data_IF_448409930587
#
_entry.id   IF_448409930587
#
_cell.length_a   1.000
_cell.length_b   1.000
_cell.length_c   1.000
_cell.angle_alpha   90.00
_cell.angle_beta   90.00
_cell.angle_gamma   90.00
#
_symmetry.space_group_name_H-M   'P 1'
#
loop_
_entity.id
_entity.type
_entity.pdbx_description
1 polymer ?
#
# COMPACT_ATOMS: atom_id res chain seq x y z
N UNK A 1 -0.49 14.62 -37.51
CA UNK A 1 -0.55 13.35 -37.62
C UNK A 1 0.34 13.43 -35.86
N UNK A 2 -0.19 13.19 -35.14
CA UNK A 2 0.06 12.91 -33.54
C UNK A 2 0.90 11.18 -33.63
N UNK A 3 2.26 11.39 -33.55
CA UNK A 3 2.65 9.52 -33.22
C UNK A 3 2.74 9.47 -31.98
N UNK A 4 1.90 8.78 -31.19
CA UNK A 4 1.97 8.70 -29.66
C UNK A 4 3.28 8.11 -29.20
N UNK A 5 2.91 8.71 -27.87
CA UNK A 5 4.64 8.41 -26.44
C UNK A 5 4.34 6.82 -26.55
N UNK A 6 4.91 6.53 -27.72
CA UNK A 6 6.02 5.08 -27.02
C UNK A 6 6.62 5.36 -26.41
N UNK A 7 6.70 4.96 -25.30
CA UNK A 7 7.81 4.47 -23.86
C UNK A 7 8.76 3.97 -24.10
N UNK A 8 9.51 5.08 -24.23
CA UNK A 8 11.29 5.16 -24.65
C UNK A 8 11.71 3.90 -23.45
N UNK A 9 12.40 2.62 -23.59
CA UNK A 9 12.84 1.68 -22.75
C UNK A 9 14.32 2.50 -22.60
N UNK A 10 14.21 2.29 -21.11
CA UNK A 10 16.05 2.51 -20.78
C UNK A 10 16.43 2.80 -21.99
N UNK A 11 17.86 3.26 -22.44
CA UNK A 11 18.60 3.10 -22.83
C UNK A 11 20.31 3.21 -22.13
N UNK A 12 20.45 3.30 -20.73
CA UNK A 12 21.69 2.98 -20.02
C UNK A 12 21.24 2.33 -18.81
N UNK A 13 22.21 1.61 -18.22
CA UNK A 13 22.37 0.93 -16.60
C UNK A 13 23.28 1.78 -16.03
N UNK A 14 23.07 1.88 -14.66
CA UNK A 14 23.98 2.12 -13.79
C UNK A 14 24.96 1.35 -13.30
N UNK A 15 26.15 0.85 -13.70
CA UNK A 15 27.19 -0.02 -13.76
C UNK A 15 27.69 0.03 -12.34
N UNK A 16 28.24 1.45 -12.02
CA UNK A 16 29.03 1.71 -10.86
C UNK A 16 28.69 3.38 -10.49
N UNK A 17 29.00 3.33 -8.86
CA UNK A 17 28.77 4.53 -8.39
C UNK A 17 30.07 4.95 -7.81
N UNK A 18 31.23 5.82 -8.04
CA UNK A 18 32.56 6.04 -7.04
C UNK A 18 32.44 7.07 -6.70
N UNK A 19 32.99 7.40 -5.60
CA UNK A 19 33.33 8.82 -4.87
C UNK A 19 34.89 8.91 -5.27
N UNK A 20 35.03 9.96 -6.06
CA UNK A 20 36.38 10.40 -6.44
C UNK A 20 36.84 12.26 -6.58
N UNK A 21 37.82 12.12 -5.63
CA UNK A 21 38.47 13.36 -6.28
C UNK A 21 38.96 13.59 -8.10
N UNK A 22 38.16 14.78 -8.52
CA UNK A 22 38.01 14.99 -10.05
C UNK A 22 39.59 15.60 -10.10
N UNK A 23 40.32 14.89 -10.70
CA UNK A 23 41.73 15.77 -11.37
C UNK A 23 41.76 16.43 -12.25
N UNK A 24 40.60 16.97 -12.45
CA UNK A 24 40.28 17.93 -13.75
C UNK A 24 39.20 18.67 -14.12
N UNK A 25 38.62 20.11 -14.16
CA UNK A 25 37.72 20.62 -14.42
C UNK A 25 36.95 19.97 -15.58
N UNK A 26 35.56 19.55 -15.66
CA UNK A 26 34.46 19.24 -16.46
C UNK A 26 34.49 20.00 -17.68
N UNK A 27 34.72 20.08 -19.10
CA UNK A 27 34.02 20.62 -19.94
C UNK A 27 33.06 19.92 -20.56
N UNK A 28 31.63 20.45 -20.11
CA UNK A 28 30.56 20.23 -20.61
C UNK A 28 30.35 20.34 -22.12
N UNK A 29 30.50 18.75 -22.83
CA UNK A 29 30.23 19.26 -24.34
C UNK A 29 28.93 19.18 -24.50
N UNK A 30 28.44 20.59 -24.80
CA UNK A 30 26.94 20.58 -25.58
C UNK A 30 26.11 21.53 -25.00
N UNK A 31 26.57 22.20 -23.82
CA UNK A 31 26.01 23.90 -23.53
C UNK A 31 26.10 24.97 -24.13
N UNK A 32 24.88 25.46 -24.10
CA UNK A 32 25.25 26.85 -25.25
C UNK A 32 25.82 27.56 -24.40
N UNK A 33 27.02 28.41 -24.61
CA UNK A 33 28.09 29.39 -23.73
C UNK A 33 27.26 30.84 -23.47
N UNK A 34 26.58 30.60 -22.67
CA UNK A 34 26.47 31.71 -21.47
C UNK A 34 27.51 31.98 -20.49
N UNK A 35 28.50 32.86 -20.37
CA UNK A 35 29.42 33.12 -19.33
C UNK A 35 29.42 32.29 -17.76
N UNK A 36 29.55 30.92 -17.57
CA UNK A 36 30.20 31.11 -16.26
C UNK A 36 31.45 30.28 -16.25
N UNK A 37 32.14 30.73 -15.36
CA UNK A 37 33.28 30.68 -14.71
C UNK A 37 33.55 29.65 -14.33
N UNK A 38 35.03 28.74 -14.76
CA UNK A 38 35.41 27.55 -14.20
C UNK A 38 35.01 27.17 -12.60
N UNK A 39 34.22 26.16 -12.37
CA UNK A 39 33.82 25.63 -11.10
C UNK A 39 35.15 24.76 -9.99
N UNK A 40 35.41 25.28 -9.77
CA UNK A 40 36.77 24.86 -8.58
C UNK A 40 36.19 23.22 -8.23
N UNK A 41 36.87 22.17 -8.24
CA UNK A 41 37.11 20.81 -8.18
C UNK A 41 36.47 20.85 -6.52
N UNK A 42 35.60 20.58 -5.94
CA UNK A 42 35.28 19.83 -4.87
C UNK A 42 34.56 18.55 -5.31
N UNK A 43 34.93 17.21 -4.60
CA UNK A 43 34.40 16.34 -4.60
C UNK A 43 33.44 15.56 -5.77
N UNK A 44 33.61 14.40 -6.60
CA UNK A 44 32.38 14.46 -7.70
C UNK A 44 32.10 12.62 -7.05
N UNK A 45 30.70 13.27 -7.58
CA UNK A 45 29.90 11.08 -7.80
C UNK A 45 30.21 10.88 -9.25
N UNK A 46 30.99 9.94 -9.49
CA UNK A 46 31.32 9.32 -10.67
C UNK A 46 30.68 8.36 -10.81
N UNK A 47 29.76 8.37 -12.12
CA UNK A 47 28.71 7.13 -12.65
C UNK A 47 29.17 6.44 -13.79
N UNK A 48 29.04 5.25 -13.62
CA UNK A 48 29.54 4.46 -15.03
C UNK A 48 28.41 4.20 -15.32
N UNK A 49 28.29 4.31 -16.71
CA UNK A 49 26.64 4.43 -17.09
C UNK A 49 27.08 2.82 -18.28
N UNK A 50 26.48 1.97 -18.73
CA UNK A 50 26.82 1.03 -19.04
C UNK A 50 25.46 0.57 -20.75
N UNK A 51 25.75 1.08 -21.47
CA UNK A 51 24.74 1.49 -23.03
C UNK A 51 24.11 -0.06 -22.87
N UNK A 52 22.45 0.20 -22.96
CA UNK A 52 21.85 -1.28 -22.97
C UNK A 52 21.97 -1.59 -24.96
N UNK A 53 22.31 -2.93 -25.08
CA UNK A 53 22.39 -2.67 -26.38
C UNK A 53 21.57 -4.20 -26.82
N UNK A 54 20.66 -4.42 -28.35
CA UNK A 54 20.15 -5.56 -28.32
C UNK A 54 20.84 -7.29 -28.35
N UNK A 55 20.18 -8.30 -28.20
CA UNK A 55 20.74 -9.30 -28.19
C UNK A 55 21.86 -9.52 -29.21
N UNK A 56 21.95 -8.91 -30.36
CA UNK A 56 22.94 -8.69 -31.39
C UNK A 56 24.10 -7.85 -31.14
N UNK A 57 23.84 -7.03 -29.83
CA UNK A 57 25.01 -6.18 -29.82
C UNK A 57 24.87 -4.37 -30.68
N UNK A 58 23.72 -5.08 -31.21
CA UNK A 58 23.62 -3.45 -31.81
C UNK A 58 23.21 -1.95 -30.36
N UNK A 59 23.59 -1.23 -30.93
CA UNK A 59 23.08 -0.20 -30.22
C UNK A 59 21.13 -0.13 -30.61
N UNK A 60 20.48 0.55 -29.47
CA UNK A 60 18.91 0.95 -29.03
C UNK A 60 18.53 1.75 -30.14
N UNK A 61 19.56 2.59 -30.50
CA UNK A 61 19.68 4.17 -31.07
C UNK A 61 20.57 4.23 -32.25
N UNK A 62 19.99 5.15 -33.47
CA UNK A 62 21.20 5.34 -34.02
C UNK A 62 21.98 6.51 -33.23
N UNK A 63 23.71 6.76 -33.88
CA UNK A 63 24.38 7.39 -33.28
C UNK A 63 23.75 8.72 -33.55
N UNK A 64 22.93 9.40 -34.53
CA UNK A 64 22.71 10.71 -34.11
C UNK A 64 21.48 11.18 -32.97
N UNK A 65 20.66 10.06 -33.00
CA UNK A 65 19.65 10.40 -31.75
C UNK A 65 20.15 9.55 -30.48
N UNK A 66 21.73 9.31 -30.09
CA UNK A 66 21.79 9.10 -29.34
C UNK A 66 22.40 9.90 -28.48
N UNK A 67 21.89 10.14 -26.89
CA UNK A 67 22.15 11.26 -26.06
C UNK A 67 23.90 10.77 -24.92
N UNK A 68 24.33 9.21 -25.34
CA UNK A 68 25.61 9.08 -24.76
C UNK A 68 26.90 9.44 -26.42
N UNK A 69 26.35 9.46 -27.43
CA UNK A 69 27.30 8.90 -28.37
C UNK A 69 28.58 10.02 -28.68
N UNK A 70 28.33 11.30 -27.58
CA UNK A 70 29.25 12.58 -27.54
C UNK A 70 30.36 11.66 -26.00
N UNK A 71 30.02 10.85 -25.34
CA UNK A 71 30.78 10.25 -24.12
C UNK A 71 31.66 9.55 -24.26
N UNK A 72 32.85 9.62 -23.79
CA UNK A 72 34.07 9.00 -23.61
C UNK A 72 33.70 7.70 -23.40
N UNK A 73 34.21 6.68 -24.40
CA UNK A 73 34.14 5.25 -24.06
C UNK A 73 35.32 4.90 -23.75
N UNK A 74 35.05 3.89 -22.23
CA UNK A 74 35.93 2.84 -21.12
C UNK A 74 36.26 1.86 -22.96
N UNK A 75 36.99 1.39 -22.99
CA UNK A 75 37.76 0.32 -23.95
C UNK A 75 37.05 -0.99 -24.00
N UNK A 76 36.15 -1.09 -23.16
CA UNK A 76 34.82 -2.23 -23.22
C UNK A 76 33.78 -2.16 -23.42
N UNK A 77 33.41 -0.99 -23.81
CA UNK A 77 31.52 -0.54 -24.84
C UNK A 77 31.14 -0.21 -22.99
N UNK A 78 32.16 0.30 -22.10
CA UNK A 78 31.22 1.32 -21.42
C UNK A 78 31.30 2.42 -21.45
N UNK A 79 30.16 3.33 -21.17
CA UNK A 79 30.54 4.87 -21.60
C UNK A 79 30.54 5.62 -19.82
N UNK A 80 32.14 6.29 -19.90
CA UNK A 80 31.93 6.88 -18.74
C UNK A 80 31.18 8.24 -18.52
N UNK A 81 30.59 8.60 -17.57
CA UNK A 81 29.53 9.56 -17.59
C UNK A 81 29.63 10.05 -16.31
N UNK A 82 30.69 10.97 -16.43
CA UNK A 82 30.84 12.53 -15.38
C UNK A 82 29.39 13.19 -14.67
N UNK A 83 28.65 12.85 -14.15
CA UNK A 83 27.55 14.05 -13.55
C UNK A 83 27.81 14.66 -12.35
N UNK A 84 28.18 15.90 -12.10
CA UNK A 84 28.01 16.77 -10.62
C UNK A 84 26.75 16.78 -9.67
N UNK A 85 27.70 16.14 -8.46
CA UNK A 85 26.62 15.43 -7.90
C UNK A 85 24.83 16.53 -7.84
N UNK A 86 24.99 17.80 -7.94
CA UNK A 86 24.53 19.49 -7.89
C UNK A 86 23.13 19.16 -9.51
N UNK A 87 23.81 18.15 -10.25
CA UNK A 87 22.16 18.63 -11.20
C UNK A 87 21.81 16.61 -10.94
N UNK A 88 21.84 15.70 -10.06
CA UNK A 88 21.12 14.73 -9.34
C UNK A 88 19.84 15.70 -8.92
N UNK A 89 18.65 15.45 -9.22
CA UNK A 89 17.36 16.04 -8.67
C UNK A 89 16.52 15.15 -7.57
N UNK A 90 17.62 15.12 -6.81
CA UNK A 90 17.41 13.82 -5.67
C UNK A 90 17.86 14.50 -4.04
N UNK A 91 17.16 14.75 -3.31
CA UNK A 91 17.12 15.39 -1.86
C UNK A 91 18.38 14.39 -1.21
N UNK A 92 20.04 15.08 -1.43
CA UNK A 92 21.06 14.57 -0.53
C UNK A 92 20.88 15.51 0.90
N UNK A 93 20.97 14.99 2.07
CA UNK A 93 20.71 15.79 2.92
C UNK A 93 22.08 15.43 3.84
N UNK A 94 22.59 16.84 3.78
CA UNK A 94 24.01 16.95 4.72
C UNK A 94 23.68 16.10 6.17
N UNK A 95 24.59 15.27 6.32
CA UNK A 95 24.84 14.95 7.93
C UNK A 95 25.02 15.79 9.02
N UNK A 96 24.47 16.06 10.19
CA UNK A 96 25.17 17.34 10.86
C UNK A 96 26.30 16.92 11.54
N UNK A 97 27.45 17.35 12.06
CA UNK A 97 28.73 16.93 12.87
C UNK A 97 28.25 16.18 13.74
N UNK A 98 27.54 15.54 14.19
CA UNK A 98 27.34 14.58 15.13
C UNK A 98 26.60 13.33 14.36
N UNK A 99 25.84 13.36 13.69
CA UNK A 99 25.59 12.27 12.94
C UNK A 99 26.80 11.71 11.61
N UNK A 100 27.86 12.42 11.08
CA UNK A 100 29.01 12.20 10.27
C UNK A 100 29.36 11.96 11.68
N UNK A 101 29.81 11.98 12.41
CA UNK A 101 30.74 11.68 13.73
C UNK A 101 30.42 10.20 13.72
N UNK A 102 28.81 9.66 14.69
CA UNK A 102 28.75 8.73 14.74
C UNK A 102 28.85 8.02 13.85
N UNK A 103 28.26 8.27 12.59
CA UNK A 103 28.66 7.20 11.34
C UNK A 103 30.06 6.97 11.00
N UNK A 104 31.02 7.69 11.00
CA UNK A 104 32.83 7.20 11.22
C UNK A 104 33.25 6.58 12.06
N UNK A 105 32.41 6.79 14.00
CA UNK A 105 32.62 6.27 15.01
C UNK A 105 32.53 4.56 14.59
N UNK A 106 30.93 4.37 14.04
CA UNK A 106 30.16 3.22 13.74
C UNK A 106 31.24 2.17 12.76
N UNK A 107 31.47 2.72 11.22
CA UNK A 107 32.59 2.60 10.47
C UNK A 107 34.07 1.95 11.22
N UNK A 108 34.49 3.04 11.99
CA UNK A 108 36.09 2.89 12.29
C UNK A 108 36.17 1.35 13.38
N UNK A 109 34.72 1.02 14.35
CA UNK A 109 34.91 0.18 15.23
C UNK A 109 34.69 -1.14 14.24
N UNK A 110 34.58 -1.43 13.32
CA UNK A 110 33.98 -2.35 12.33
C UNK A 110 34.69 -3.11 11.74
N UNK A 111 35.80 -2.10 11.37
CA UNK A 111 37.22 -2.28 10.27
C UNK A 111 37.03 -2.05 8.94
N UNK A 112 35.86 -1.61 8.86
CA UNK A 112 35.79 -1.29 6.90
C UNK A 112 34.56 -1.93 6.44
N UNK A 113 33.37 -1.48 6.16
CA UNK A 113 32.18 -1.63 5.74
C UNK A 113 31.03 -2.77 6.82
N UNK A 114 29.99 -1.68 7.27
CA UNK A 114 28.83 -2.62 7.55
C UNK A 114 28.40 -3.13 7.07
N UNK A 115 28.50 -4.48 7.25
CA UNK A 115 27.41 -5.58 6.35
C UNK A 115 26.50 -5.85 7.07
N UNK A 116 25.37 -5.60 6.27
CA UNK A 116 24.08 -5.66 7.50
C UNK A 116 23.82 -7.33 6.91
N UNK A 117 23.59 -8.10 8.44
CA UNK A 117 23.38 -9.53 8.37
C UNK A 117 21.97 -9.68 8.81
N UNK A 118 21.61 -10.31 7.15
CA UNK A 118 19.74 -11.00 7.22
C UNK A 118 20.02 -12.17 7.92
N UNK A 119 19.51 -12.72 8.93
CA UNK A 119 18.96 -13.61 9.51
C UNK A 119 17.93 -14.51 8.92
N UNK A 120 17.72 -15.69 8.46
CA UNK A 120 16.54 -16.41 7.51
C UNK A 120 16.02 -17.85 7.76
N UNK A 121 14.87 -17.59 8.25
CA UNK A 121 14.40 -19.18 8.04
C UNK A 121 13.66 -19.84 6.61
N UNK A 122 13.24 -20.98 6.58
CA UNK A 122 12.90 -21.67 5.29
C UNK A 122 14.41 -21.79 4.04
N UNK A 123 13.71 -22.03 3.14
CA UNK A 123 14.73 -22.61 1.67
C UNK A 123 15.22 -24.00 1.78
N UNK A 124 14.79 -24.70 2.82
CA UNK A 124 15.67 -25.73 2.90
C UNK A 124 14.51 -26.83 1.85
N UNK A 125 15.13 -27.82 0.81
CA UNK A 125 13.72 -28.86 -0.14
C UNK A 125 12.71 -27.09 -0.97
N UNK A 126 12.98 -26.38 -1.24
CA UNK A 126 12.92 -25.19 -1.80
C UNK A 126 11.52 -24.94 -1.25
N UNK A 127 11.13 -24.96 0.28
CA UNK A 127 10.70 -23.60 0.76
C UNK A 127 10.73 -22.29 0.51
N UNK A 128 9.34 -21.42 1.01
CA UNK A 128 10.22 -20.04 1.04
C UNK A 128 11.51 -19.16 2.16
N UNK A 129 11.72 -18.72 1.82
CA UNK A 129 13.44 -18.05 2.39
C UNK A 129 12.12 -17.20 3.00
N UNK A 130 12.53 -16.57 4.12
CA UNK A 130 11.79 -15.31 5.11
C UNK A 130 13.03 -14.82 6.09
N UNK A 131 13.01 -13.49 5.55
CA UNK A 131 14.05 -12.87 6.56
C UNK A 131 13.62 -12.68 8.38
N UNK A 132 14.47 -13.22 9.25
CA UNK A 132 13.65 -12.78 10.54
C UNK A 132 14.31 -12.06 11.49
N UNK A 133 15.56 -11.89 11.12
CA UNK A 133 16.46 -10.63 11.78
C UNK A 133 17.21 -10.02 11.07
N UNK A 134 17.58 -8.64 11.58
CA UNK A 134 18.42 -7.90 10.81
C UNK A 134 19.42 -7.33 11.86
N UNK A 135 21.07 -7.55 11.60
CA UNK A 135 21.90 -7.00 11.71
C UNK A 135 22.49 -5.46 11.44
N UNK A 136 23.02 -4.51 12.34
CA UNK A 136 22.96 -4.32 13.72
C UNK A 136 21.57 -4.09 13.69
N UNK A 137 21.36 -4.39 15.59
CA UNK A 137 19.98 -4.50 16.25
C UNK A 137 19.36 -3.16 16.35
N UNK A 138 17.97 -2.79 16.51
CA UNK A 138 17.58 -1.87 16.38
C UNK A 138 17.10 -1.21 15.14
N UNK A 139 17.02 -2.11 14.00
CA UNK A 139 16.64 -1.60 12.94
C UNK A 139 14.98 -2.24 12.85
N UNK A 140 14.18 -1.82 11.99
CA UNK A 140 12.87 -2.33 11.52
C UNK A 140 12.80 -3.23 10.29
N UNK A 141 12.50 -4.38 10.19
CA UNK A 141 12.32 -4.39 9.26
C UNK A 141 11.41 -4.16 8.40
N UNK A 142 10.66 -3.43 8.59
CA UNK A 142 9.52 -2.52 7.93
C UNK A 142 10.15 -1.65 6.75
N UNK A 143 11.12 -1.40 7.31
CA UNK A 143 11.79 -0.22 6.96
C UNK A 143 12.84 -0.60 5.50
N UNK A 144 13.21 -1.72 5.58
CA UNK A 144 13.59 -2.57 4.48
C UNK A 144 12.41 -3.31 3.69
N UNK A 145 12.81 -3.68 2.44
CA UNK A 145 12.77 -4.38 1.16
C UNK A 145 13.44 -5.41 1.34
N UNK A 146 13.16 -6.84 1.49
CA UNK A 146 14.31 -7.93 1.52
C UNK A 146 13.66 -9.06 0.14
N UNK A 147 14.56 -9.33 -0.22
CA UNK A 147 14.07 -10.48 -1.15
C UNK A 147 15.14 -11.27 -1.62
N UNK A 148 14.93 -12.81 -2.09
CA UNK A 148 15.28 -13.70 -1.82
C UNK A 148 15.23 -14.44 -3.10
N UNK A 149 15.07 -13.36 -4.04
CA UNK A 149 14.77 -13.87 -5.66
C UNK A 149 15.10 -15.08 -6.10
N UNK A 150 16.28 -15.39 -5.86
CA UNK A 150 17.62 -17.11 -6.34
C UNK A 150 17.77 -17.26 -5.36
N UNK A 151 17.22 -17.72 -4.39
CA UNK A 151 17.56 -18.07 -3.00
C UNK A 151 18.40 -17.71 -2.05
N UNK A 152 19.18 -17.92 -1.13
CA UNK A 152 19.74 -17.31 0.02
C UNK A 152 21.18 -16.74 -0.74
N UNK A 153 21.36 -17.09 -1.28
CA UNK A 153 23.20 -16.49 -2.76
C UNK A 153 22.47 -15.20 -2.70
N UNK A 154 21.11 -14.88 -3.28
CA UNK A 154 20.33 -13.61 -3.94
C UNK A 154 19.89 -13.04 -2.93
N UNK A 155 20.60 -12.41 -1.95
CA UNK A 155 19.90 -11.64 -0.82
C UNK A 155 19.98 -10.33 -1.50
N UNK A 156 18.95 -9.75 -1.78
CA UNK A 156 18.70 -8.41 -2.05
C UNK A 156 17.99 -7.79 -0.72
N UNK A 157 18.78 -6.82 -0.19
CA UNK A 157 18.06 -5.28 1.22
C UNK A 157 18.26 -4.26 0.52
N UNK A 158 17.10 -3.42 0.59
CA UNK A 158 16.68 -1.82 0.01
C UNK A 158 15.95 -1.56 1.06
N UNK A 159 16.41 -0.52 1.61
CA UNK A 159 16.05 0.56 2.90
C UNK A 159 15.22 1.20 1.17
N UNK A 160 13.58 1.19 2.22
CA UNK A 160 12.73 2.18 1.75
C UNK A 160 13.14 3.44 1.01
N UNK A 161 14.24 4.52 2.04
CA UNK A 161 14.31 5.45 1.74
C UNK A 161 15.42 5.76 0.91
N UNK A 162 16.71 5.13 1.52
CA UNK A 162 18.20 5.27 1.37
C UNK A 162 18.43 4.43 0.44
N UNK A 163 17.96 3.52 0.11
CA UNK A 163 18.45 2.35 -1.46
C UNK A 163 19.10 1.13 -0.86
N UNK A 164 19.87 0.69 -1.96
CA UNK A 164 20.07 -0.45 -1.60
C UNK A 164 21.52 -0.69 -0.49
N UNK A 165 21.67 -1.76 0.57
CA UNK A 165 22.55 -2.20 1.54
C UNK A 165 22.80 -2.96 1.34
N UNK A 166 24.58 -3.30 1.45
CA UNK A 166 25.57 -3.89 1.28
C UNK A 166 24.41 -5.30 2.40
N UNK A 167 24.69 -6.50 2.14
CA UNK A 167 24.26 -7.33 2.82
C UNK A 167 24.51 -8.67 2.73
N UNK A 168 24.64 -9.77 4.02
CA UNK A 168 24.68 -11.28 3.81
C UNK A 168 24.29 -11.54 4.41
N UNK A 169 23.21 -12.91 3.94
CA UNK A 169 22.32 -14.16 4.62
C UNK A 169 22.93 -14.90 5.46
N UNK A 170 22.57 -15.03 6.84
CA UNK A 170 22.80 -16.56 7.76
C UNK A 170 21.55 -17.40 8.05
N UNK A 171 21.61 -18.49 7.96
CA UNK A 171 20.96 -19.11 8.73
C UNK A 171 20.46 -19.04 10.14
N UNK A 172 18.99 -18.80 10.16
CA UNK A 172 18.87 -18.76 11.77
C UNK A 172 18.60 -20.18 12.43
N UNK A 173 18.62 -20.26 13.47
CA UNK A 173 18.79 -21.87 14.49
C UNK A 173 17.41 -21.70 13.90
N UNK A 174 16.78 -23.45 13.84
CA UNK A 174 15.14 -23.70 13.65
C UNK A 174 14.21 -23.24 15.47
N UNK A 175 15.16 -23.37 16.14
CA UNK A 175 14.44 -22.78 17.72
C UNK A 175 14.65 -21.72 18.04
N UNK A 176 15.07 -20.57 17.41
CA UNK A 176 14.91 -19.05 18.36
C UNK A 176 13.46 -18.93 18.51
N UNK A 177 13.11 -18.08 19.64
CA UNK A 177 12.45 -17.45 20.42
C UNK A 177 13.02 -15.81 20.47
N UNK A 178 12.43 -15.03 19.75
CA UNK A 178 12.98 -13.92 19.42
C UNK A 178 12.60 -12.75 20.77
N UNK A 179 12.70 -12.89 21.80
CA UNK A 179 11.97 -12.47 23.06
C UNK A 179 12.30 -10.96 23.16
N UNK A 180 12.80 -10.35 22.56
CA UNK A 180 12.79 -8.69 22.66
C UNK A 180 12.16 -8.18 21.73
N UNK A 181 11.79 -8.81 20.60
CA UNK A 181 11.12 -8.24 19.60
C UNK A 181 9.58 -8.33 20.15
N UNK A 182 8.48 -7.24 19.86
CA UNK A 182 7.36 -7.26 20.64
C UNK A 182 6.58 -7.93 19.26
N UNK A 183 5.33 -8.55 20.08
CA UNK A 183 4.09 -9.49 19.49
C UNK A 183 3.17 -8.60 18.97
N UNK A 184 2.86 -8.36 17.56
CA UNK A 184 1.83 -7.78 17.54
C UNK A 184 0.51 -8.36 17.61
N UNK A 185 -0.50 -7.47 18.32
CA UNK A 185 -1.96 -8.11 18.17
C UNK A 185 -2.81 -7.53 17.95
N UNK A 186 -3.76 -7.74 16.78
CA UNK A 186 -4.67 -7.05 16.15
C UNK A 186 -6.05 -7.23 16.89
N UNK A 187 -7.18 -6.51 17.57
CA UNK A 187 -7.71 -7.04 18.34
C UNK A 187 -9.18 -6.56 18.14
N UNK A 188 -10.31 -7.07 18.35
CA UNK A 188 -11.49 -6.09 18.84
C UNK A 188 -12.39 -6.54 19.76
N UNK A 189 -12.60 -5.52 20.62
CA UNK A 189 -13.61 -5.57 21.62
C UNK A 189 -15.19 -6.09 21.11
N UNK A 190 -15.47 -7.00 21.12
CA UNK A 190 -16.78 -7.44 21.04
C UNK A 190 -18.03 -6.95 22.28
N UNK A 191 -17.74 -7.08 23.39
CA UNK A 191 -18.28 -6.84 24.55
C UNK A 191 -17.26 -7.13 25.71
N UNK A 192 -17.82 -6.12 26.69
CA UNK A 192 -17.17 -6.25 28.18
C UNK A 192 -16.57 -7.98 28.53
N UNK A 193 -16.73 -8.64 28.46
CA UNK A 193 -16.12 -9.80 28.38
C UNK A 193 -15.80 -10.72 27.39
N UNK A 194 -15.83 -10.95 26.02
CA UNK A 194 -15.50 -10.81 25.03
C UNK A 194 -14.56 -10.41 24.33
N UNK A 195 -13.33 -10.62 23.76
CA UNK A 195 -12.22 -9.71 23.18
C UNK A 195 -11.84 -10.67 21.74
N UNK A 196 -12.03 -10.52 20.35
CA UNK A 196 -11.47 -10.98 19.25
C UNK A 196 -9.96 -10.58 19.20
N UNK A 197 -9.13 -11.58 18.88
CA UNK A 197 -7.97 -11.20 18.57
C UNK A 197 -8.10 -11.52 16.78
N UNK A 198 -7.80 -10.86 15.98
CA UNK A 198 -8.00 -11.16 14.90
C UNK A 198 -6.79 -11.30 14.07
N UNK A 199 -5.92 -10.95 14.58
CA UNK A 199 -4.32 -11.24 13.79
C UNK A 199 -3.64 -11.44 15.10
N UNK A 200 -2.48 -12.32 14.86
CA UNK A 200 -0.82 -12.20 15.56
C UNK A 200 0.05 -12.48 14.70
N UNK A 201 1.06 -11.67 15.44
CA UNK A 201 2.40 -12.00 15.08
C UNK A 201 3.51 -12.23 15.46
N UNK A 202 4.16 -13.45 15.31
CA UNK A 202 5.11 -13.52 16.38
C UNK A 202 6.63 -13.81 15.65
N UNK A 203 7.46 -13.31 16.68
CA UNK A 203 8.58 -13.04 16.53
C UNK A 203 9.44 -14.98 16.68
N UNK A 204 8.76 -15.56 15.86
CA UNK A 204 8.88 -17.37 16.50
C UNK A 204 9.41 -18.01 15.27
N UNK A 205 10.73 -18.70 14.86
CA UNK A 205 10.76 -19.76 14.20
C UNK A 205 10.31 -20.64 14.04
N UNK A 206 9.40 -21.61 14.89
CA UNK A 206 8.77 -22.72 14.54
C UNK A 206 8.15 -22.86 13.98
N UNK A 207 7.56 -23.87 13.25
CA UNK A 207 6.96 -23.95 12.28
C UNK A 207 5.20 -24.30 12.69
N UNK A 208 5.30 -24.71 14.13
CA UNK A 208 3.81 -24.43 14.78
C UNK A 208 3.92 -23.87 15.79
N UNK A 209 3.16 -22.92 16.18
CA UNK A 209 3.47 -21.68 17.72
C UNK A 209 1.68 -21.77 17.67
N UNK A 210 1.72 -22.53 18.90
CA UNK A 210 0.14 -23.00 19.78
C UNK A 210 0.18 -22.19 20.91
N UNK A 211 -1.25 -21.61 20.66
CA UNK A 211 -1.16 -20.14 21.22
C UNK A 211 -2.71 -20.63 22.68
N UNK A 212 -2.67 -19.96 23.62
CA UNK A 212 -3.49 -20.63 25.17
C UNK A 212 -4.03 -19.16 25.05
N UNK A 213 -5.30 -18.95 25.44
CA UNK A 213 -5.84 -17.64 25.86
C UNK A 213 -6.97 -17.16 26.98
N UNK A 214 -6.52 -16.68 27.99
CA UNK A 214 -7.09 -16.72 29.52
C UNK A 214 -7.66 -15.21 29.64
N UNK A 215 -9.01 -15.10 29.74
CA UNK A 215 -9.77 -13.99 30.26
C UNK A 215 -9.44 -13.69 31.96
N UNK A 216 -9.29 -12.96 32.35
CA UNK A 216 -9.56 -12.93 33.73
C UNK A 216 -10.38 -11.98 34.08
N UNK A 217 -11.31 -11.23 33.16
CA UNK A 217 -12.27 -10.14 33.11
C UNK A 217 -13.41 -10.68 34.83
N UNK A 218 -14.12 -9.81 35.19
CA UNK A 218 -14.56 -10.26 37.05
C UNK A 218 -13.93 -11.12 37.50
N UNK A 219 -12.91 -11.20 37.39
CA UNK A 219 -11.97 -12.15 38.54
C UNK A 219 -10.96 -11.44 39.86
N UNK A 220 -10.78 -11.74 40.49
CA UNK A 220 -9.70 -11.37 41.74
C UNK A 220 -8.33 -12.39 40.94
N UNK A 221 -8.26 -12.74 40.18
CA UNK A 221 -6.68 -13.56 39.70
C UNK A 221 -5.82 -11.94 39.49
N UNK A 222 -4.85 -12.69 39.47
CA UNK A 222 -3.54 -11.73 39.09
C UNK A 222 -2.25 -12.44 38.11
N UNK A 223 -1.24 -11.36 37.34
CA UNK A 223 -0.48 -12.21 36.91
C UNK A 223 0.35 -12.95 37.76
N UNK A 224 0.11 -13.22 39.08
CA UNK A 224 1.56 -13.48 39.97
C UNK A 224 0.83 -15.03 40.19
N UNK A 225 -0.38 -15.32 39.96
CA UNK A 225 -0.93 -16.57 40.62
C UNK A 225 -0.59 -17.53 39.22
N UNK A 226 -0.44 -18.79 40.25
CA UNK A 226 0.23 -19.55 39.56
C UNK A 226 -0.99 -20.09 38.19
N UNK A 227 -2.13 -19.95 38.12
CA UNK A 227 -3.05 -20.46 37.17
C UNK A 227 -2.52 -19.57 35.99
N UNK A 228 -1.91 -18.39 36.25
CA UNK A 228 -1.39 -17.78 35.00
C UNK A 228 -0.07 -17.95 34.16
N UNK A 229 0.98 -18.91 35.19
CA UNK A 229 1.83 -19.55 34.68
C UNK A 229 1.73 -20.75 33.98
N UNK A 230 0.70 -21.39 34.19
CA UNK A 230 0.43 -22.92 34.11
C UNK A 230 0.12 -23.03 32.63
N UNK A 231 0.81 -23.46 31.30
CA UNK A 231 0.55 -23.88 30.19
C UNK A 231 -0.38 -24.79 29.82
N UNK A 232 -1.43 -25.55 30.00
CA UNK A 232 -2.30 -26.45 29.16
C UNK A 232 -1.89 -26.89 27.89
N UNK A 233 -1.80 -28.38 27.90
CA UNK A 233 -1.57 -28.88 26.75
C UNK A 233 -2.72 -28.67 25.68
N UNK A 234 -3.14 -28.69 24.40
CA UNK A 234 -3.58 -28.51 23.79
C UNK A 234 -4.60 -29.96 23.65
N UNK A 235 -5.62 -29.98 22.44
CA UNK A 235 -6.68 -31.18 22.77
C UNK A 235 -5.43 -32.47 21.81
N UNK A 236 -4.05 -32.29 21.14
CA UNK A 236 -3.37 -32.75 21.11
C UNK A 236 -2.37 -33.54 21.75
N UNK A 237 -2.15 -33.14 22.92
CA UNK A 237 -1.21 -33.13 24.17
C UNK A 237 0.17 -32.61 23.36
N UNK A 238 -0.27 -31.60 22.35
CA UNK A 238 1.12 -30.37 22.50
C UNK A 238 1.10 -29.19 23.75
N UNK A 239 2.45 -29.45 23.72
CA UNK A 239 2.92 -28.18 24.20
C UNK A 239 2.55 -26.52 23.88
N UNK A 240 1.33 -26.00 24.49
CA UNK A 240 1.06 -24.26 24.06
C UNK A 240 2.43 -23.56 24.36
N UNK A 241 2.59 -22.52 23.43
CA UNK A 241 4.18 -21.75 23.16
C UNK A 241 4.14 -20.33 23.65
N UNK A 242 2.79 -20.07 23.72
CA UNK A 242 2.13 -18.64 23.99
C UNK A 242 0.72 -18.21 24.87
N UNK A 243 0.72 -18.07 25.78
CA UNK A 243 -0.85 -17.92 26.29
C UNK A 243 -0.40 -16.08 26.46
N UNK A 244 -2.21 -15.93 26.23
CA UNK A 244 -2.29 -14.54 25.81
C UNK A 244 -3.42 -14.05 26.98
N UNK A 245 -3.08 -13.18 27.96
CA UNK A 245 -3.88 -13.01 29.05
C UNK A 245 -4.89 -11.58 28.73
N UNK A 246 -6.39 -11.36 29.07
CA UNK A 246 -6.65 -10.19 28.87
C UNK A 246 -7.79 -10.03 30.08
N UNK A 247 -8.05 -9.15 30.22
CA UNK A 247 -8.51 -8.57 31.46
C UNK A 247 -9.28 -6.97 30.99
N UNK A 248 -10.54 -6.88 31.23
CA UNK A 248 -11.30 -5.57 31.14
C UNK A 248 -11.41 -5.05 29.50
N UNK A 249 -11.41 -6.20 28.58
CA UNK A 249 -11.15 -5.90 27.30
C UNK A 249 -9.68 -5.18 26.52
N UNK A 250 -8.95 -5.76 26.96
CA UNK A 250 -7.58 -5.12 26.92
C UNK A 250 -6.60 -6.65 27.19
N UNK A 251 -5.50 -6.72 26.49
CA UNK A 251 -4.91 -7.47 26.72
C UNK A 251 -3.19 -6.97 27.73
N UNK A 252 -3.46 -7.63 28.94
CA UNK A 252 -2.51 -7.44 29.76
C UNK A 252 -1.82 -8.30 29.67
N UNK A 253 -0.99 -9.49 29.52
CA UNK A 253 0.36 -9.68 29.31
C UNK A 253 0.50 -11.10 28.38
N UNK A 254 1.66 -10.84 27.66
CA UNK A 254 1.77 -12.34 26.30
C UNK A 254 2.80 -13.09 27.52
N UNK A 255 2.66 -14.14 27.43
CA UNK A 255 3.91 -15.18 27.83
C UNK A 255 3.98 -15.86 27.16
N UNK A 256 5.45 -16.24 27.50
CA UNK A 256 6.07 -17.28 26.58
C UNK A 256 6.28 -18.91 27.28
N UNK A 257 6.54 -20.19 26.91
CA UNK A 257 7.27 -20.82 27.76
C UNK A 257 8.47 -21.50 26.99
N UNK A 258 9.67 -21.29 27.62
CA UNK A 258 10.70 -21.82 27.27
C UNK A 258 11.42 -23.11 28.56
N UNK A 259 11.11 -24.67 28.05
CA UNK A 259 11.16 -25.37 28.69
C UNK A 259 10.40 -25.64 30.09
N UNK A 260 10.56 -25.52 31.33
CA UNK A 260 9.73 -25.24 32.57
C UNK A 260 9.69 -23.70 33.08
N UNK A 261 10.48 -23.22 32.44
CA UNK A 261 10.40 -21.28 32.86
C UNK A 261 9.12 -20.58 32.37
N UNK A 262 8.59 -19.71 32.54
CA UNK A 262 7.47 -18.92 31.79
C UNK A 262 8.24 -17.60 31.88
N UNK A 263 7.98 -16.66 30.89
CA UNK A 263 8.62 -15.18 31.09
C UNK A 263 7.27 -14.69 30.28
N UNK A 264 7.56 -13.53 30.52
CA UNK A 264 6.82 -12.12 29.90
C UNK A 264 7.38 -11.88 28.48
N UNK A 265 6.96 -12.07 27.30
CA UNK A 265 6.92 -11.32 26.35
C UNK A 265 6.48 -10.09 25.83
N UNK A 266 7.25 -9.03 25.33
CA UNK A 266 6.95 -7.49 24.88
C UNK A 266 5.96 -7.44 23.76
N UNK A 267 4.86 -6.88 23.65
CA UNK A 267 3.74 -6.53 22.71
C UNK A 267 3.02 -5.32 22.84
N UNK A 268 2.29 -5.49 21.40
CA UNK A 268 2.22 -3.99 21.01
C UNK A 268 0.43 -4.62 20.80
N UNK A 269 -0.42 -3.73 21.27
CA UNK A 269 -2.11 -4.04 21.28
C UNK A 269 -2.39 -2.89 19.96
N UNK A 270 -2.87 -3.84 18.65
CA UNK A 270 -3.50 -2.57 17.87
C UNK A 270 -5.42 -2.80 17.67
N UNK A 271 -6.14 -2.12 18.93
CA UNK A 271 -6.84 -1.83 18.52
C UNK A 271 -7.93 -1.53 17.46
N UNK A 272 -8.63 -2.34 16.77
CA UNK A 272 -8.93 -2.36 15.39
C UNK A 272 -10.62 -1.38 15.65
N UNK A 273 -10.73 -0.71 14.59
CA UNK A 273 -11.91 -0.13 14.76
C UNK A 273 -13.28 -0.69 14.83
N UNK A 274 -14.20 -0.56 15.09
CA UNK A 274 -15.55 -1.26 14.89
C UNK A 274 -16.31 -1.07 13.42
N UNK A 275 -17.04 -2.16 13.19
CA UNK A 275 -17.48 -2.15 11.99
C UNK A 275 -18.34 -0.95 11.33
N UNK A 276 -17.95 -0.86 10.31
CA UNK A 276 -18.62 0.72 9.76
C UNK A 276 -17.90 2.09 9.54
N UNK A 277 -16.61 1.52 10.45
CA UNK A 277 -15.91 2.66 10.93
C UNK A 277 -15.03 3.04 9.36
N UNK A 278 -14.57 4.61 9.40
CA UNK A 278 -13.77 4.73 8.12
C UNK A 278 -12.22 5.06 8.42
N UNK A 279 -11.49 4.48 7.49
CA UNK A 279 -10.58 3.78 7.49
C UNK A 279 -9.24 4.35 6.40
N UNK A 280 -8.44 4.74 6.59
CA UNK A 280 -6.93 4.94 5.68
C UNK A 280 -6.30 3.63 5.72
N UNK A 281 -5.96 3.66 4.01
CA UNK A 281 -4.94 2.15 3.61
C UNK A 281 -3.81 3.09 3.02
N UNK A 282 -2.51 1.90 2.90
CA UNK A 282 -1.33 2.33 3.11
C UNK A 282 -1.18 3.77 1.89
N UNK A 283 -2.20 3.49 0.43
CA UNK A 283 -1.81 4.55 -0.59
C UNK A 283 -2.51 5.67 -0.10
N UNK A 284 -3.21 5.90 0.77
CA UNK A 284 -3.89 7.30 1.30
C UNK A 284 -5.79 6.65 0.77
N UNK A 285 -5.87 5.94 0.08
CA UNK A 285 -7.24 5.22 -0.34
C UNK A 285 -8.39 6.02 1.29
N UNK A 286 -9.25 6.17 1.30
CA UNK A 286 -10.30 6.24 2.15
C UNK A 286 -11.36 5.21 1.84
N UNK A 287 -11.34 3.61 2.70
CA UNK A 287 -12.15 2.97 2.43
C UNK A 287 -13.52 3.70 4.14
N UNK A 288 -14.49 2.20 3.98
CA UNK A 288 -15.22 1.84 5.28
C UNK A 288 -15.26 0.68 5.44
N UNK A 289 -14.72 0.01 6.64
CA UNK A 289 -14.61 -1.43 7.16
C UNK A 289 -15.92 -1.86 7.38
N UNK A 290 -16.23 -3.49 6.73
CA UNK A 290 -17.20 -3.99 7.40
C UNK A 290 -17.02 -4.84 8.17
N UNK A 291 -17.95 -6.20 8.52
CA UNK A 291 -18.01 -6.84 9.50
C UNK A 291 -15.97 -7.43 9.59
N UNK A 292 -15.79 -7.95 10.91
CA UNK A 292 -14.54 -7.95 10.72
C UNK A 292 -14.87 -9.36 10.90
N UNK A 293 -13.64 -10.18 10.66
CA UNK A 293 -13.50 -12.10 10.65
C UNK A 293 -13.52 -12.08 11.93
N UNK A 294 -13.76 -13.32 12.49
CA UNK A 294 -13.66 -14.27 13.47
C UNK A 294 -12.19 -14.87 13.61
N UNK A 295 -11.05 -14.41 14.64
CA UNK A 295 -10.01 -14.54 15.11
C UNK A 295 -9.99 -15.74 16.47
N UNK A 296 -9.43 -15.58 17.19
CA UNK A 296 -9.01 -16.20 18.58
C UNK A 296 -10.14 -15.12 19.63
N UNK A 297 -11.28 -16.16 19.78
CA UNK A 297 -11.96 -15.74 20.63
C UNK A 297 -11.48 -16.06 22.33
N UNK A 298 -11.20 -14.65 22.95
CA UNK A 298 -10.96 -14.45 24.73
C UNK A 298 -12.24 -14.18 25.42
N UNK A 299 -12.70 -15.36 25.80
CA UNK A 299 -13.84 -15.08 26.44
C UNK A 299 -13.96 -15.76 27.99
N UNK A 300 -14.58 -15.35 29.01
CA UNK A 300 -14.58 -16.12 30.32
C UNK A 300 -15.22 -17.44 30.18
N UNK A 301 -16.46 -16.78 29.11
CA UNK A 301 -17.19 -18.17 29.13
C UNK A 301 -17.20 -18.66 27.95
N UNK A 302 -17.31 -20.48 27.24
CA UNK A 302 -17.47 -20.48 25.70
C UNK A 302 -18.00 -19.53 25.06
N UNK A 303 -18.14 -19.14 23.98
CA UNK A 303 -18.72 -18.32 22.93
C UNK A 303 -19.00 -18.56 21.52
N UNK A 304 -19.39 -18.78 20.58
CA UNK A 304 -18.89 -18.70 19.59
C UNK A 304 -19.87 -17.62 18.74
N UNK A 305 -18.68 -17.11 18.20
CA UNK A 305 -18.98 -15.84 17.54
C UNK A 305 -19.03 -16.23 15.81
N UNK A 306 -20.46 -15.42 15.05
CA UNK A 306 -20.33 -15.41 13.66
C UNK A 306 -18.96 -15.41 12.88
N UNK A 307 -18.79 -16.91 11.77
CA UNK A 307 -17.89 -16.65 11.20
C UNK A 307 -18.00 -15.70 9.93
N UNK A 308 -17.00 -14.89 9.93
CA UNK A 308 -17.26 -14.00 8.86
C UNK A 308 -16.07 -13.80 7.76
N UNK A 309 -16.02 -14.91 7.22
CA UNK A 309 -15.18 -15.29 6.08
C UNK A 309 -14.93 -13.77 5.09
N UNK A 310 -14.00 -12.99 4.53
CA UNK A 310 -13.71 -12.32 3.58
C UNK A 310 -14.30 -12.95 2.68
N UNK A 311 -15.14 -11.96 1.76
CA UNK A 311 -15.94 -12.55 0.53
C UNK A 311 -15.32 -11.71 -0.74
N UNK A 312 -14.46 -10.46 -0.40
CA UNK A 312 -13.75 -10.07 -1.81
C UNK A 312 -12.35 -10.30 -1.86
N UNK A 313 -11.99 -10.24 -3.65
CA UNK A 313 -10.27 -10.76 -3.87
C UNK A 313 -9.64 -9.54 -3.24
N UNK A 314 -8.22 -9.96 -2.62
CA UNK A 314 -7.43 -9.64 -1.91
C UNK A 314 -7.10 -8.02 -2.64
N UNK A 315 -6.72 -6.63 -2.44
CA UNK A 315 -6.14 -5.74 -3.10
C UNK A 315 -5.18 -5.95 -2.94
N UNK A 316 -4.63 -5.81 -4.61
CA UNK A 316 -3.38 -5.86 -5.17
C UNK A 316 -2.14 -4.94 -4.63
N UNK A 317 -1.21 -5.35 -4.00
CA UNK A 317 0.00 -4.57 -3.63
C UNK A 317 0.11 -5.17 -1.68
N UNK A 318 -0.98 -5.51 -1.66
CA UNK A 318 -1.49 -5.62 0.35
C UNK A 318 -0.82 -6.69 0.89
N UNK A 319 0.30 -7.26 1.71
CA UNK A 319 -0.14 -8.27 1.94
C UNK A 319 0.31 -8.25 3.68
N UNK A 320 -0.26 -9.50 4.57
CA UNK A 320 -0.05 -9.55 6.00
C UNK A 320 1.72 -9.30 6.22
N UNK A 321 1.85 -8.70 7.34
CA UNK A 321 3.35 -8.07 7.97
C UNK A 321 3.48 -9.20 8.23
N UNK A 322 4.62 -10.19 7.62
CA UNK A 322 5.09 -11.50 7.83
C UNK A 322 4.83 -12.71 8.72
N UNK A 323 4.97 -13.49 9.16
CA UNK A 323 4.78 -14.97 9.39
C UNK A 323 3.58 -14.62 10.82
N UNK A 324 2.70 -15.35 10.40
CA UNK A 324 0.95 -15.62 11.47
C UNK A 324 0.61 -16.91 10.95
N UNK A 325 -0.38 -17.63 12.18
CA UNK A 325 -0.94 -18.48 12.26
C UNK A 325 -2.04 -18.39 10.61
N UNK A 326 -2.16 -19.34 10.36
CA UNK A 326 -2.85 -19.82 9.06
C UNK A 326 -4.38 -20.01 9.26
N UNK A 327 -4.85 -20.23 10.14
CA UNK A 327 -6.05 -19.82 10.65
C UNK A 327 -6.57 -18.48 11.81
N UNK A 328 -6.04 -17.37 11.78
CA UNK A 328 -5.95 -16.64 11.50
C UNK A 328 -5.20 -15.52 10.27
N UNK A 329 -5.90 -15.53 9.37
CA UNK A 329 -5.65 -14.55 7.94
C UNK A 329 -5.47 -13.06 8.44
N UNK A 330 -6.74 -12.66 9.17
CA UNK A 330 -6.16 -11.21 9.48
C UNK A 330 -6.64 -10.23 8.23
N UNK A 331 -7.60 -11.06 7.85
CA UNK A 331 -8.17 -9.85 6.22
C UNK A 331 -9.12 -9.41 6.84
N UNK A 332 -9.78 -8.52 6.54
CA UNK A 332 -11.33 -7.84 6.59
C UNK A 332 -11.59 -7.37 5.07
N UNK A 333 -13.15 -7.34 4.82
CA UNK A 333 -13.77 -6.82 3.48
C UNK A 333 -13.47 -5.14 3.66
N UNK A 334 -13.39 -4.74 2.98
CA UNK A 334 -13.38 -3.02 2.93
C UNK A 334 -14.53 -2.13 1.79
N UNK A 335 -15.31 -1.39 1.47
CA UNK A 335 -15.80 -0.79 0.66
C UNK A 335 -14.74 0.80 1.04
N UNK A 336 -13.69 0.70 -0.79
CA UNK A 336 -13.00 1.63 -1.10
C UNK A 336 -13.81 2.86 -1.56
N UNK A 337 -14.20 4.14 -0.76
CA UNK A 337 -15.05 5.07 -1.43
C UNK A 337 -14.14 6.36 -1.34
N UNK A 338 -12.62 6.23 -1.79
CA UNK A 338 -12.05 7.25 -2.48
C UNK A 338 -10.74 6.81 -2.78
N UNK A 339 -9.94 6.73 -3.98
CA UNK A 339 -8.81 6.25 -4.35
C UNK A 339 -8.37 7.59 -5.84
N UNK A 340 -7.24 7.90 -5.28
CA UNK A 340 -6.67 8.79 -5.65
C UNK A 340 -7.12 10.53 -6.02
N UNK A 341 -7.73 10.86 -4.91
CA UNK A 341 -8.15 12.27 -4.79
C UNK A 341 -9.62 11.78 -5.26
N UNK A 342 -10.33 10.87 -5.85
CA UNK A 342 -11.36 10.97 -6.52
C UNK A 342 -12.36 10.22 -6.13
N UNK A 343 -13.49 10.72 -5.67
CA UNK A 343 -14.67 9.31 -5.46
C UNK A 343 -15.00 8.01 -6.23
N UNK A 344 -15.03 7.45 -5.39
CA UNK A 344 -15.38 5.77 -5.94
C UNK A 344 -16.89 5.39 -6.04
N UNK A 345 -17.59 5.68 -7.01
CA UNK A 345 -18.42 5.18 -7.02
C UNK A 345 -19.47 4.45 -8.12
N UNK A 346 -19.61 3.31 -8.15
CA UNK A 346 -19.96 2.29 -6.81
C UNK A 346 -19.07 2.34 -6.09
N UNK A 347 -18.75 2.06 -4.96
CA UNK A 347 -17.78 1.63 -3.50
C UNK A 347 -16.83 0.50 -4.68
N UNK A 348 -15.56 0.83 -4.55
CA UNK A 348 -14.73 -0.91 -4.69
C UNK A 348 -14.81 -1.18 -3.31
N UNK A 349 -15.07 -2.87 -3.78
CA UNK A 349 -15.01 -4.03 -2.27
C UNK A 349 -14.02 -4.40 -2.74
N UNK A 350 -13.19 -4.87 -1.43
CA UNK A 350 -11.69 -5.87 -1.85
C UNK A 350 -11.39 -6.00 -0.35
N UNK A 351 -10.73 -7.15 0.15
CA UNK A 351 -10.58 -7.64 1.27
C UNK A 351 -8.78 -6.66 1.15
N UNK A 352 -8.35 -6.81 2.78
CA UNK A 352 -7.08 -5.85 2.99
C UNK A 352 -6.57 -6.51 4.66
N UNK A 353 -5.78 -7.06 5.13
CA UNK A 353 -5.08 -7.16 6.15
C UNK A 353 -5.30 -6.15 7.04
N UNK A 354 -5.78 -6.36 7.78
CA UNK A 354 -6.02 -5.56 9.09
C UNK A 354 -4.80 -5.21 9.82
N UNK A 355 -3.50 -5.33 9.30
CA UNK A 355 -2.39 -4.94 10.04
C UNK A 355 -1.93 -3.44 8.95
N UNK A 356 -2.96 -2.99 7.94
CA UNK A 356 -2.68 -1.89 6.86
C UNK A 356 -3.64 -1.05 7.28
N UNK A 357 -4.90 -1.12 8.34
CA UNK A 357 -5.51 -0.55 8.54
C UNK A 357 -5.10 0.98 9.48
N UNK A 358 -5.24 1.75 9.04
CA UNK A 358 -5.07 2.97 9.99
C UNK A 358 -7.09 3.70 10.22
N UNK A 359 -7.27 3.83 11.12
CA UNK A 359 -8.77 4.87 11.70
C UNK A 359 -8.59 6.06 11.13
N UNK A 360 -9.58 6.42 10.44
CA UNK A 360 -9.15 8.12 9.43
C UNK A 360 -9.19 8.77 10.59
N UNK A 361 -9.25 10.08 10.72
CA UNK A 361 -8.93 11.20 11.35
C UNK A 361 -10.24 12.32 10.85
N UNK A 362 -10.43 13.20 11.68
CA UNK A 362 -11.90 13.77 11.58
C UNK A 362 -11.67 15.10 10.52
N UNK A 363 -10.12 15.09 10.67
CA UNK A 363 -9.46 16.18 9.19
C UNK A 363 -10.35 15.62 7.74
N UNK A 364 -9.31 14.69 7.87
CA UNK A 364 -9.87 13.78 6.51
C UNK A 364 -11.32 13.34 5.96
N UNK A 365 -12.04 12.75 7.05
CA UNK A 365 -13.64 12.46 7.18
C UNK A 365 -13.88 14.10 6.48
N UNK A 366 -13.59 14.80 7.06
CA UNK A 366 -14.22 16.82 6.86
C UNK A 366 -14.16 17.08 5.21
N UNK A 367 -12.49 16.73 4.96
CA UNK A 367 -12.30 16.14 3.38
C UNK A 367 -12.50 16.13 2.54
N UNK A 368 -13.06 14.55 2.85
CA UNK A 368 -14.32 13.54 2.03
C UNK A 368 -15.77 13.88 2.11
N UNK A 369 -16.45 14.42 3.16
CA UNK A 369 -17.72 14.77 3.12
C UNK A 369 -17.66 15.98 1.79
N UNK A 370 -16.96 17.15 2.11
CA UNK A 370 -16.73 17.90 1.28
C UNK A 370 -16.46 17.38 -0.27
N UNK A 371 -15.67 16.52 -0.64
CA UNK A 371 -15.72 15.96 -1.89
C UNK A 371 -17.04 14.99 -2.47
N UNK A 372 -17.62 14.62 -1.30
CA UNK A 372 -18.79 13.72 -1.62
C UNK A 372 -19.57 14.81 -1.90
N UNK A 373 -20.06 16.06 -1.07
CA UNK A 373 -20.91 17.12 -1.21
C UNK A 373 -21.01 17.83 -2.83
N UNK A 374 -19.31 17.71 -3.34
CA UNK A 374 -19.51 18.11 -4.32
C UNK A 374 -19.69 17.12 -5.35
N UNK A 375 -19.45 15.88 -5.22
CA UNK A 375 -19.84 14.96 -6.11
C UNK A 375 -21.01 14.70 -6.70
N UNK A 376 -22.14 14.28 -5.67
CA UNK A 376 -23.64 14.45 -5.72
C UNK A 376 -23.88 16.02 -6.05
N UNK A 377 -23.63 16.83 -5.63
CA UNK A 377 -24.23 18.30 -6.69
C UNK A 377 -23.63 18.26 -7.51
N UNK A 378 -22.73 18.16 -8.37
CA UNK A 378 -22.04 17.99 -9.62
C UNK A 378 -23.35 16.75 -10.60
N UNK A 379 -23.40 15.66 -10.55
CA UNK A 379 -24.33 15.27 -10.66
C UNK A 379 -25.76 15.81 -10.60
N UNK A 380 -26.21 16.05 -9.45
CA UNK A 380 -27.41 16.83 -9.56
C UNK A 380 -27.73 17.99 -10.52
N UNK A 381 -26.69 18.41 -10.81
CA UNK A 381 -26.36 19.24 -12.16
C UNK A 381 -26.46 19.50 -13.13
N UNK A 382 -25.71 18.13 -13.59
CA UNK A 382 -25.46 17.34 -14.82
C UNK A 382 -27.06 16.64 -14.90
N UNK A 383 -27.69 16.10 -14.02
CA UNK A 383 -29.31 16.22 -14.72
C UNK A 383 -30.08 16.80 -14.54
N UNK A 384 -30.02 18.25 -14.13
CA UNK A 384 -30.37 19.27 -14.42
C UNK A 384 -30.15 19.83 -15.83
N UNK A 385 -29.01 20.01 -16.12
CA UNK A 385 -28.55 20.56 -17.89
C UNK A 385 -28.73 19.67 -18.71
N UNK A 386 -29.23 18.28 -18.58
CA UNK A 386 -29.71 17.43 -19.60
C UNK A 386 -31.66 17.45 -19.88
N UNK A 387 -31.81 17.80 -18.30
CA UNK A 387 -33.21 18.23 -18.85
C UNK A 387 -33.59 19.37 -19.25
N UNK A 388 -32.72 20.27 -19.06
CA UNK A 388 -32.91 21.82 -20.24
C UNK A 388 -32.56 22.00 -21.30
N UNK A 389 -31.50 20.90 -21.99
CA UNK A 389 -31.27 20.51 -22.93
C UNK A 389 -32.04 19.46 -23.98
N UNK A 390 -33.28 18.78 -23.25
CA UNK A 390 -34.25 17.87 -23.80
C UNK A 390 -35.28 18.85 -24.02
N UNK A 391 -35.50 20.01 -23.27
CA UNK A 391 -36.86 20.95 -23.27
C UNK A 391 -36.06 21.74 -24.61
N UNK A 392 -34.52 22.49 -24.65
CA UNK A 392 -34.62 23.58 -25.76
C UNK A 392 -34.95 22.46 -27.21
N UNK A 393 -34.20 21.10 -27.01
CA UNK A 393 -34.21 20.32 -28.37
C UNK A 393 -35.86 20.05 -28.99
N UNK A 394 -36.68 20.00 -27.90
CA UNK A 394 -38.34 19.94 -28.25
C UNK A 394 -38.57 21.07 -28.91
N UNK A 395 -38.19 22.50 -28.03
CA UNK A 395 -39.06 24.17 -28.89
C UNK A 395 -38.42 24.02 -29.94
N UNK A 396 -36.79 23.66 -30.38
CA UNK A 396 -36.16 23.72 -31.55
C UNK A 396 -36.68 22.78 -32.74
N UNK A 397 -37.16 21.12 -32.45
CA UNK A 397 -38.01 20.68 -33.02
C UNK A 397 -39.18 20.78 -33.68
N UNK A 398 -40.14 21.66 -32.65
CA UNK A 398 -41.21 21.89 -32.67
C UNK A 398 -41.38 23.60 -33.31
N UNK A 399 -40.46 24.24 -33.36
CA UNK A 399 -40.28 25.71 -34.84
C UNK A 399 -39.74 25.08 -35.98
N UNK A 400 -38.95 24.27 -36.35
CA UNK A 400 -37.86 23.53 -37.07
C UNK A 400 -37.01 24.73 -37.81
N UNK A 401 -36.74 25.46 -36.59
CA UNK A 401 -35.93 26.19 -36.90
C UNK A 401 -34.06 25.83 -36.85
N UNK A 402 -33.56 24.39 -36.72
CA UNK A 402 -32.52 23.80 -36.42
C UNK A 402 -32.01 23.01 -37.93
N UNK A 403 -33.01 23.01 -38.57
CA UNK A 403 -32.69 22.57 -40.16
C UNK A 403 -31.98 21.23 -40.14
N UNK A 404 -32.74 20.33 -38.95
CA UNK A 404 -32.27 18.29 -38.30
C UNK A 404 -33.98 18.17 -39.04
N UNK A 405 -33.48 17.00 -39.60
CA UNK A 405 -34.73 16.20 -39.76
C UNK A 405 -35.51 15.64 -38.19
N UNK A 406 -36.94 15.56 -38.37
CA UNK A 406 -37.42 15.10 -37.55
C UNK A 406 -36.88 13.77 -36.39
N UNK A 407 -36.59 12.82 -37.71
CA UNK A 407 -35.86 11.32 -37.25
C UNK A 407 -34.62 11.84 -36.12
N UNK A 408 -33.93 12.64 -36.98
CA UNK A 408 -32.43 13.09 -36.34
C UNK A 408 -32.83 13.68 -34.47
N UNK A 409 -33.87 14.64 -34.68
CA UNK A 409 -33.94 15.21 -33.25
C UNK A 409 -34.76 14.12 -32.24
N UNK A 410 -35.92 13.27 -33.11
CA UNK A 410 -36.57 11.45 -31.94
C UNK A 410 -35.27 11.05 -31.16
N UNK A 411 -33.97 11.03 -32.70
CA UNK A 411 -32.81 10.24 -31.58
C UNK A 411 -32.23 11.06 -30.83
N UNK A 412 -31.69 11.82 -30.60
CA UNK A 412 -31.05 13.02 -30.09
C UNK A 412 -31.91 13.21 -28.67
N UNK A 413 -33.43 13.05 -29.00
CA UNK A 413 -34.17 13.25 -27.48
C UNK A 413 -34.35 12.17 -26.43
N UNK A 414 -34.38 10.97 -27.62
CA UNK A 414 -34.44 9.69 -27.02
C UNK A 414 -33.06 8.99 -25.76
N UNK A 415 -31.85 9.48 -26.54
CA UNK A 415 -30.56 9.27 -26.06
C UNK A 415 -30.28 10.10 -24.84
N UNK A 416 -30.51 11.87 -25.13
CA UNK A 416 -30.24 12.72 -23.88
C UNK A 416 -31.28 11.66 -22.40
N UNK A 417 -32.50 11.47 -23.06
CA UNK A 417 -33.42 11.03 -21.45
C UNK A 417 -32.80 9.65 -21.21
N UNK A 418 -32.02 8.99 -22.00
CA UNK A 418 -31.71 7.48 -21.54
C UNK A 418 -30.08 8.21 -20.60
N UNK A 419 -29.85 8.88 -20.97
CA UNK A 419 -28.52 9.55 -19.89
C UNK A 419 -29.35 10.46 -18.76
N UNK A 420 -30.22 10.52 -18.83
CA UNK A 420 -31.24 11.60 -17.68
C UNK A 420 -31.86 10.57 -16.71
N UNK A 421 -32.31 9.27 -17.30
CA UNK A 421 -33.19 8.42 -16.71
C UNK A 421 -31.13 7.71 -15.65
N UNK A 422 -30.65 7.11 -16.13
CA UNK A 422 -29.22 6.67 -16.00
C UNK A 422 -28.67 7.55 -14.41
N UNK A 423 -28.16 9.06 -14.85
CA UNK A 423 -28.18 9.73 -13.54
C UNK A 423 -29.14 9.93 -12.45
N UNK A 424 -30.32 9.89 -13.06
CA UNK A 424 -31.59 10.09 -12.09
C UNK A 424 -31.34 8.73 -11.36
N UNK A 425 -31.45 7.60 -11.92
CA UNK A 425 -30.73 6.29 -11.25
C UNK A 425 -29.69 6.19 -10.11
N UNK A 426 -28.72 6.66 -10.27
CA UNK A 426 -27.32 7.08 -10.01
C UNK A 426 -27.81 7.97 -8.67
N UNK A 427 -28.37 9.41 -8.73
CA UNK A 427 -29.12 10.25 -7.87
C UNK A 427 -29.55 9.48 -6.84
N UNK A 428 -30.66 8.64 -6.87
CA UNK A 428 -31.55 7.88 -5.94
C UNK A 428 -30.65 6.80 -5.30
N UNK A 429 -29.78 6.31 -5.88
CA UNK A 429 -29.13 5.45 -5.04
C UNK A 429 -28.26 6.19 -4.45
N UNK A 430 -27.79 7.58 -4.58
CA UNK A 430 -27.05 8.59 -3.71
C UNK A 430 -28.03 8.87 -2.69
N UNK A 431 -29.07 9.02 -2.44
CA UNK A 431 -30.04 9.37 -1.85
C UNK A 431 -30.64 10.73 -2.21
N UNK A 432 -30.32 11.67 -3.13
CA UNK A 432 -30.83 12.25 -3.77
C UNK A 432 -31.82 12.58 -4.38
N UNK A 433 -32.34 14.37 -4.41
CA UNK A 433 -33.92 14.47 -5.00
C UNK A 433 -33.67 14.15 -6.77
N UNK A 434 -32.40 15.04 -7.17
CA UNK A 434 -32.01 14.66 -8.30
C UNK A 434 -33.23 15.74 -9.41
N UNK A 435 -33.87 15.14 -10.23
CA UNK A 435 -34.91 16.24 -11.33
C UNK A 435 -36.38 15.64 -10.55
N UNK A 436 -36.90 16.35 -10.25
CA UNK A 436 -38.42 16.08 -9.68
C UNK A 436 -39.10 15.21 -10.85
N UNK A 437 -40.44 14.53 -10.41
CA UNK A 437 -40.65 12.80 -11.15
C UNK A 437 -41.77 13.88 -11.85
N UNK A 438 -42.51 14.69 -11.33
CA UNK A 438 -43.24 15.62 -12.63
C UNK A 438 -42.86 15.93 -13.19
N UNK A 439 -41.41 16.96 -14.17
CA UNK A 439 -40.39 17.12 -14.81
C UNK A 439 -40.17 15.85 -15.66
N UNK A 440 -39.90 14.94 -15.01
CA UNK A 440 -39.42 13.95 -15.58
C UNK A 440 -40.64 13.10 -16.60
N UNK A 441 -42.00 13.29 -15.96
CA UNK A 441 -42.74 12.96 -16.42
C UNK A 441 -43.33 13.60 -17.74
N UNK A 442 -43.27 15.19 -17.36
CA UNK A 442 -43.36 16.20 -18.44
C UNK A 442 -42.54 15.77 -19.93
N UNK A 443 -40.97 15.88 -19.78
CA UNK A 443 -39.87 15.40 -20.63
C UNK A 443 -40.87 13.94 -21.47
N UNK A 444 -40.74 13.08 -20.59
CA UNK A 444 -41.51 11.50 -21.37
C UNK A 444 -42.77 11.75 -22.46
N UNK A 445 -43.32 12.33 -22.01
CA UNK A 445 -44.94 12.71 -22.80
C UNK A 445 -44.57 13.60 -23.82
N UNK A 446 -43.69 14.82 -23.50
CA UNK A 446 -43.16 15.83 -24.82
C UNK A 446 -42.13 14.63 -25.86
N UNK A 447 -41.45 13.70 -25.85
CA UNK A 447 -40.33 13.30 -26.70
C UNK A 447 -41.79 12.47 -26.91
N UNK A 448 -42.28 11.59 -26.23
CA UNK A 448 -43.82 10.62 -27.29
C UNK A 448 -44.85 11.66 -28.32
N UNK A 449 -44.79 13.28 -27.73
CA UNK A 449 -45.78 13.66 -28.83
C UNK A 449 -45.14 14.30 -29.98
N UNK A 450 -43.83 14.77 -29.85
CA UNK A 450 -42.76 15.00 -31.01
C UNK A 450 -42.73 13.63 -31.70
N UNK A 451 -42.52 12.49 -31.36
CA UNK A 451 -42.52 11.23 -32.36
C UNK A 451 -43.57 11.04 -33.08
N UNK A 452 -44.64 11.33 -32.41
CA UNK A 452 -46.00 11.05 -33.23
C UNK A 452 -46.05 11.81 -33.88
N UNK A 453 -45.90 13.01 -33.76
CA UNK A 453 -46.11 14.17 -34.59
C UNK A 453 -44.99 14.03 -35.77
N UNK A 454 -43.71 13.89 -35.66
CA UNK A 454 -42.97 13.13 -36.80
C UNK A 454 -43.01 11.90 -37.31
N UNK A 455 -44.26 11.40 -37.49
CA UNK A 455 -44.43 10.21 -38.00
C UNK A 455 -45.36 10.79 -39.34
N UNK A 456 -46.08 11.76 -39.31
CA UNK A 456 -46.69 12.38 -39.88
C UNK A 456 -46.11 13.06 -41.39
N UNK A 457 -44.92 13.86 -41.37
CA UNK A 457 -44.38 14.56 -41.98
C UNK A 457 -44.64 16.10 -41.39
#
# INVERSE_FOLDING_TARGET
AALGDTQRGPLARIKAVSFGRMDSPLRIPNCPTRGMASVPVSGGVLVTLEKIVDRNGIAMLPASDDPMASFSRSGRGATEIKVPLRLLGSRVRMLSDEEAAAALAAASANGGESVFLVRYSGGENGAPIEPVEIKPEGLSLAEYEISFAAGVTALRVEHRIDGPVKCRAEPAARKQVFSETPIELYTEEVDDETHNIVQLYFSDLRDEVAVDVLNLTNSDVTLQDTECAVFQQDATGAALNYKIIVRDAAVIAVLYQEGEDVHSSPFVEHRLPPPGSYILLPDGSLGKMRTLPRGLIVARVPRDLPENAPQFPPRSGLRPKGKHPAELPGVVDVEVLQQDGAVMWPPHQCSVPVCALRKADSARLQAWHAQWDSHVSARGKAAHTLAERIEQVLQEGLKGTDGRTAREVVSELTELYGQLEENQRELQELQNPGVAEDRMSNLQRGIQRFAALARFG
#
